data_IF_088182596559
#
_entry.id   IF_088182596559
#
_cell.length_a   1.000
_cell.length_b   1.000
_cell.length_c   1.000
_cell.angle_alpha   90.00
_cell.angle_beta   90.00
_cell.angle_gamma   90.00
#
_symmetry.space_group_name_H-M   'P 1'
#
loop_
_entity.id
_entity.type
_entity.pdbx_description
1 polymer ?
#
# COMPACT_ATOMS: atom_id res chain seq x y z
N UNK A 1 20.44 14.28 9.15
CA UNK A 1 19.91 15.39 7.93
C UNK A 1 19.10 14.86 7.08
N UNK A 2 17.54 14.98 7.45
CA UNK A 2 17.00 14.15 5.77
C UNK A 2 17.00 15.02 4.99
N UNK A 3 17.20 14.41 3.64
CA UNK A 3 17.31 15.08 2.30
C UNK A 3 16.18 15.60 1.60
N UNK A 4 15.89 16.75 1.08
CA UNK A 4 14.43 17.00 0.44
C UNK A 4 13.84 16.34 -0.07
N UNK A 5 15.12 15.14 -1.16
CA UNK A 5 14.06 13.65 -1.82
C UNK A 5 13.07 13.02 -0.55
N UNK A 6 14.05 12.64 0.73
CA UNK A 6 12.97 12.00 1.60
C UNK A 6 11.86 12.89 1.96
N UNK A 7 11.79 14.21 2.18
CA UNK A 7 10.64 14.85 2.80
C UNK A 7 9.69 14.74 1.83
N UNK A 8 9.98 14.87 0.15
CA UNK A 8 9.18 14.93 -0.66
C UNK A 8 8.49 13.76 -1.11
N UNK A 9 9.21 12.23 -0.65
CA UNK A 9 8.80 10.99 -0.76
C UNK A 9 7.38 10.96 0.82
N UNK A 10 8.20 11.69 1.87
CA UNK A 10 7.16 10.88 3.32
C UNK A 10 5.81 12.32 2.90
N UNK A 11 6.03 13.50 2.33
CA UNK A 11 4.81 13.85 1.68
C UNK A 11 4.02 13.30 0.85
N UNK A 12 4.53 12.55 -0.28
CA UNK A 12 3.87 11.40 -0.66
C UNK A 12 3.35 10.86 -0.32
N UNK A 13 3.78 10.00 0.67
CA UNK A 13 3.14 8.15 0.93
C UNK A 13 2.47 8.86 2.02
N UNK A 14 2.45 9.99 2.72
CA UNK A 14 1.78 10.51 4.07
C UNK A 14 0.26 10.71 3.11
N UNK A 15 0.03 11.92 2.07
CA UNK A 15 -1.08 12.40 1.67
C UNK A 15 -1.49 10.72 0.99
N UNK A 16 -0.75 9.68 0.33
CA UNK A 16 -1.55 8.90 -0.81
C UNK A 16 -2.32 7.74 0.80
N UNK A 17 -1.56 7.61 1.64
CA UNK A 17 -2.29 6.50 2.96
C UNK A 17 -3.52 7.49 3.41
N UNK A 18 -3.31 8.85 3.93
CA UNK A 18 -4.80 9.63 4.53
C UNK A 18 -5.92 9.51 3.36
N UNK A 19 -5.33 9.46 2.25
CA UNK A 19 -7.02 9.24 0.79
C UNK A 19 -7.00 8.54 0.39
N UNK A 20 -6.46 7.15 1.05
CA UNK A 20 -6.49 5.89 0.69
C UNK A 20 -7.29 5.32 1.51
N UNK A 21 -7.07 5.78 2.92
CA UNK A 21 -7.53 4.85 4.28
C UNK A 21 -8.91 5.61 4.44
N UNK A 22 -9.50 6.95 3.67
CA UNK A 22 -10.49 7.92 3.89
C UNK A 22 -11.52 7.32 2.95
N UNK A 23 -11.27 7.10 1.90
CA UNK A 23 -12.21 7.31 0.85
C UNK A 23 -12.62 5.27 0.82
N UNK A 24 -11.10 4.58 0.64
CA UNK A 24 -11.42 2.88 1.59
C UNK A 24 -12.58 3.23 2.69
N UNK A 25 -12.34 3.59 3.37
CA UNK A 25 -13.47 3.75 4.93
C UNK A 25 -14.79 4.44 4.60
N UNK A 26 -14.85 5.38 3.34
CA UNK A 26 -15.92 5.85 2.90
C UNK A 26 -16.77 4.70 1.80
N UNK A 27 -16.20 4.10 0.90
CA UNK A 27 -16.99 3.29 0.49
C UNK A 27 -17.24 1.79 1.05
N UNK A 28 -16.57 1.67 1.45
CA UNK A 28 -16.62 0.61 2.79
C UNK A 28 -17.83 0.36 2.97
N UNK A 29 -18.52 1.28 4.44
CA UNK A 29 -19.34 1.87 4.68
C UNK A 29 -20.53 2.06 3.96
N UNK A 30 -20.52 2.64 2.41
CA UNK A 30 -21.48 2.74 1.80
C UNK A 30 -21.69 1.24 1.22
N UNK A 31 -20.81 0.35 0.75
CA UNK A 31 -21.33 -0.88 0.61
C UNK A 31 -22.21 -1.71 1.57
N UNK A 32 -21.47 -2.05 2.96
CA UNK A 32 -21.91 -2.60 3.60
C UNK A 32 -23.39 -1.56 4.28
N UNK A 33 -23.67 -0.21 4.07
CA UNK A 33 -25.03 -0.40 4.27
C UNK A 33 -25.31 0.31 6.43
N UNK A 34 -23.60 0.71 6.40
CA UNK A 34 -23.99 0.12 8.33
C UNK A 34 -23.52 1.96 8.64
N UNK A 35 -24.63 2.39 9.66
CA UNK A 35 -24.85 4.04 10.11
C UNK A 35 -23.90 4.19 11.17
N UNK A 36 -22.63 2.86 11.90
CA UNK A 36 -21.77 2.97 12.79
C UNK A 36 -20.66 3.93 12.87
N UNK A 37 -20.38 5.02 13.70
CA UNK A 37 -19.73 5.22 13.72
C UNK A 37 -17.90 5.14 12.33
N UNK A 38 -18.55 6.13 11.23
CA UNK A 38 -17.13 5.84 10.02
C UNK A 38 -15.82 5.56 10.74
N UNK A 39 -15.20 6.24 11.65
CA UNK A 39 -13.94 7.06 11.71
C UNK A 39 -13.48 6.59 13.48
N UNK A 40 -13.69 5.20 13.53
CA UNK A 40 -13.38 4.62 14.93
C UNK A 40 -12.53 4.49 15.44
N UNK A 41 -11.73 4.86 16.56
CA UNK A 41 -10.20 4.53 17.16
C UNK A 41 -9.93 3.46 16.52
N UNK A 42 -10.39 2.41 16.28
CA UNK A 42 -9.47 1.11 15.43
C UNK A 42 -8.96 1.63 13.95
N UNK A 43 -9.80 2.21 13.09
CA UNK A 43 -9.30 2.59 12.09
C UNK A 43 -8.66 3.72 12.07
N UNK A 44 -8.46 4.53 13.01
CA UNK A 44 -7.20 6.01 13.75
C UNK A 44 -5.85 4.81 13.56
N UNK A 45 -5.96 4.14 14.65
CA UNK A 45 -5.24 3.29 15.57
C UNK A 45 -4.13 3.42 13.76
N UNK A 46 -4.86 2.48 12.93
CA UNK A 46 -4.27 1.57 11.92
C UNK A 46 -3.70 2.21 10.87
N UNK A 47 -4.87 3.59 10.94
CA UNK A 47 -4.16 4.50 9.71
C UNK A 47 -3.13 5.14 10.22
N UNK A 48 -3.09 5.58 11.35
CA UNK A 48 -1.38 6.15 11.94
C UNK A 48 -0.29 5.45 11.89
N UNK A 49 -0.49 4.19 12.43
CA UNK A 49 0.49 3.20 11.94
C UNK A 49 1.11 3.15 10.77
N UNK A 50 0.43 2.96 9.80
CA UNK A 50 0.20 2.81 8.44
C UNK A 50 1.42 4.27 7.91
N UNK A 51 0.74 4.65 7.70
CA UNK A 51 1.52 6.28 7.90
C UNK A 51 2.77 6.62 8.38
N UNK A 52 3.10 6.16 9.50
CA UNK A 52 4.24 6.25 10.43
C UNK A 52 5.15 4.94 9.66
N UNK A 53 4.86 3.79 9.25
CA UNK A 53 5.29 2.69 8.91
C UNK A 53 5.90 3.32 7.36
N UNK A 54 5.17 3.97 6.76
CA UNK A 54 5.89 4.68 5.49
C UNK A 54 6.76 5.62 5.93
N UNK A 55 6.63 6.64 6.54
CA UNK A 55 7.80 7.39 7.27
C UNK A 55 8.41 6.85 7.60
N UNK A 56 9.03 5.63 8.49
CA UNK A 56 9.66 5.08 9.01
C UNK A 56 10.50 4.90 7.41
N UNK A 57 10.05 3.90 6.47
CA UNK A 57 10.71 3.76 4.92
C UNK A 57 11.23 5.20 4.22
N UNK A 58 10.47 6.17 4.38
CA UNK A 58 10.74 7.11 3.30
C UNK A 58 11.76 8.10 3.90
N UNK A 59 12.44 7.92 5.49
CA UNK A 59 13.01 8.69 6.17
C UNK A 59 14.18 7.75 6.26
N UNK A 60 14.33 6.30 6.40
CA UNK A 60 15.35 5.59 7.18
C UNK A 60 15.56 4.72 6.55
N UNK A 61 14.83 4.29 5.25
CA UNK A 61 15.21 2.62 4.64
C UNK A 61 14.94 2.97 3.03
N UNK A 62 14.51 4.06 2.27
CA UNK A 62 14.39 4.32 0.76
C UNK A 62 16.06 4.34 0.32
N UNK A 63 17.05 4.50 1.14
CA UNK A 63 17.91 4.20 0.73
C UNK A 63 19.33 3.38 0.45
N UNK A 64 18.19 2.36 1.16
CA UNK A 64 18.25 0.34 0.69
C UNK A 64 18.21 0.13 -0.73
N UNK A 65 17.13 0.63 -1.29
CA UNK A 65 16.17 0.53 -2.81
C UNK A 65 17.48 1.24 -3.70
N UNK A 66 18.76 1.86 -3.19
CA UNK A 66 19.71 2.28 -3.95
C UNK A 66 20.97 1.51 -4.12
N UNK A 67 21.02 0.59 -3.20
CA UNK A 67 21.88 -0.26 -2.52
C UNK A 67 22.28 -1.47 -4.23
N UNK A 68 20.92 -2.04 -4.43
CA UNK A 68 20.74 -3.21 -4.55
C UNK A 68 20.71 -3.10 -6.26
N UNK A 69 21.02 -3.21 -6.94
CA UNK A 69 21.12 -2.88 -8.81
C UNK A 69 21.07 -4.33 -9.28
N UNK A 70 20.03 -4.89 -10.20
CA UNK A 70 19.86 -6.02 -10.53
C UNK A 70 19.78 -5.38 -12.11
N UNK A 71 20.51 -6.56 -12.92
CA UNK A 71 20.21 -6.13 -14.47
C UNK A 71 18.70 -6.38 -15.26
N UNK A 72 17.87 -7.15 -14.55
CA UNK A 72 16.83 -7.13 -14.58
C UNK A 72 15.99 -6.06 -13.93
N UNK A 73 14.94 -5.43 -15.07
CA UNK A 73 14.07 -4.41 -14.30
C UNK A 73 12.94 -4.98 -13.39
N UNK A 74 12.67 -6.19 -13.78
CA UNK A 74 11.19 -6.78 -13.21
C UNK A 74 11.61 -7.04 -11.56
N UNK A 75 13.07 -7.43 -11.78
CA UNK A 75 13.75 -8.18 -10.87
C UNK A 75 14.02 -6.69 -9.46
N UNK A 76 14.38 -5.84 -10.38
CA UNK A 76 14.86 -4.44 -9.44
C UNK A 76 13.69 -3.88 -8.85
N UNK A 77 12.39 -3.71 -9.45
CA UNK A 77 11.12 -3.40 -9.28
C UNK A 77 10.70 -4.11 -8.44
N UNK A 78 10.51 -5.49 -8.32
CA UNK A 78 9.76 -6.57 -7.27
C UNK A 78 10.70 -6.13 -6.09
N UNK A 79 11.89 -6.08 -6.16
CA UNK A 79 13.16 -5.60 -4.83
C UNK A 79 12.43 -4.47 -3.93
N UNK A 80 12.53 -3.62 -5.10
CA UNK A 80 11.94 -1.91 -4.48
C UNK A 80 10.62 -1.97 -3.64
N UNK A 81 9.80 -2.69 -4.68
CA UNK A 81 8.29 -2.53 -4.05
C UNK A 81 8.20 -3.36 -2.47
N UNK A 82 9.04 -4.48 -2.44
CA UNK A 82 9.28 -5.89 -1.15
C UNK A 82 9.92 -4.94 -0.13
N UNK A 83 10.73 -3.92 -0.45
CA UNK A 83 11.87 -3.52 0.53
C UNK A 83 10.78 -2.01 1.20
N UNK A 84 10.00 -1.16 0.16
CA UNK A 84 9.12 -0.31 0.49
C UNK A 84 8.09 -0.98 1.28
N UNK A 85 7.14 -2.15 1.05
CA UNK A 85 5.70 -2.50 1.70
C UNK A 85 6.43 -2.96 2.62
N UNK A 86 7.68 -4.44 2.50
CA UNK A 86 8.11 -5.07 3.97
C UNK A 86 8.62 -4.08 4.95
N UNK A 87 8.94 -3.14 4.72
CA UNK A 87 9.67 -1.86 5.59
C UNK A 87 8.53 -1.64 6.47
N UNK A 88 7.59 -0.88 5.43
CA UNK A 88 5.97 -0.01 6.03
C UNK A 88 5.26 -1.01 6.90
N UNK A 89 5.07 -2.57 6.20
CA UNK A 89 4.19 -3.20 6.96
C UNK A 89 4.89 -4.02 8.04
N UNK A 90 6.23 -3.98 8.38
CA UNK A 90 6.79 -4.18 9.88
C UNK A 90 6.60 -3.75 10.59
N UNK A 91 6.73 -1.94 10.34
CA UNK A 91 7.12 -0.82 11.29
C UNK A 91 5.59 -0.90 11.81
N UNK A 92 4.81 -1.01 10.57
CA UNK A 92 2.86 -0.66 10.98
C UNK A 92 2.56 -1.42 11.99
N UNK A 93 3.36 -3.63 12.27
CA UNK A 93 2.37 -4.04 13.00
C UNK A 93 3.00 -3.47 14.71
N UNK A 94 4.51 -3.56 14.29
CA UNK A 94 5.55 -2.87 15.67
C UNK A 94 4.91 -1.72 16.07
N UNK A 95 4.52 -0.63 15.70
CA UNK A 95 3.80 0.40 16.16
C UNK A 95 2.28 0.04 16.69
N UNK A 96 1.38 -0.74 15.57
CA UNK A 96 -0.04 -0.66 16.16
C UNK A 96 0.22 -2.20 17.78
N UNK A 97 1.25 -2.93 17.72
CA UNK A 97 1.66 -3.56 19.04
C UNK A 97 1.95 -2.67 20.25
N UNK A 98 3.04 -1.57 19.71
CA UNK A 98 3.29 -0.41 21.37
C UNK A 98 1.87 0.48 21.22
N UNK A 99 1.02 0.76 20.12
CA UNK A 99 -0.14 1.69 20.55
C UNK A 99 -1.06 1.15 21.64
N UNK A 100 -1.30 -0.24 21.07
CA UNK A 100 -2.08 -1.17 21.96
C UNK A 100 -1.66 -1.97 23.21
N UNK A 101 -0.42 -1.37 23.33
CA UNK A 101 0.77 -2.20 24.78
C UNK A 101 0.44 -3.34 24.61
N UNK A 102 0.54 -4.13 23.15
CA UNK A 102 0.25 -5.30 23.26
C UNK A 102 2.23 -6.36 23.07
N UNK A 103 2.54 -7.14 23.23
CA UNK A 103 3.75 -7.86 22.61
C UNK A 103 4.11 -7.80 20.96
N UNK A 104 4.59 -7.95 20.65
CA UNK A 104 5.08 -7.75 19.06
C UNK A 104 5.11 -9.25 19.05
N UNK A 105 4.27 -9.78 18.21
CA UNK A 105 4.13 -12.21 17.68
C UNK A 105 4.98 -11.70 16.93
N UNK A 106 5.92 -12.64 16.14
CA UNK A 106 6.34 -13.37 15.00
C UNK A 106 4.72 -13.86 13.85
N UNK A 107 3.62 -14.30 14.51
CA UNK A 107 2.88 -14.67 13.61
C UNK A 107 2.40 -13.55 13.37
N UNK A 108 2.18 -12.35 13.32
CA UNK A 108 2.24 -11.43 12.16
C UNK A 108 2.93 -10.87 11.10
N UNK A 109 4.23 -11.78 11.04
CA UNK A 109 4.56 -11.31 9.84
C UNK A 109 4.87 -12.49 8.80
N UNK A 110 3.80 -13.78 8.78
CA UNK A 110 3.49 -14.70 7.77
C UNK A 110 2.48 -13.80 6.82
N UNK A 111 1.26 -13.29 7.31
CA UNK A 111 0.89 -12.65 6.60
C UNK A 111 0.92 -11.58 5.77
N UNK A 112 2.64 -10.62 6.65
CA UNK A 112 3.55 -9.73 5.62
C UNK A 112 4.10 -10.28 4.11
N UNK A 113 4.68 -11.82 4.70
CA UNK A 113 5.27 -12.84 3.94
C UNK A 113 4.55 -12.86 2.78
N UNK A 114 2.95 -12.91 2.65
CA UNK A 114 2.23 -13.30 1.56
C UNK A 114 1.62 -12.40 0.88
N UNK A 115 1.75 -11.45 2.06
CA UNK A 115 1.68 -9.78 1.02
C UNK A 115 2.37 -9.11 0.13
N UNK A 116 3.86 -9.49 0.76
CA UNK A 116 5.14 -9.32 0.00
C UNK A 116 4.93 -10.02 -1.54
N UNK A 117 4.57 -11.14 -0.97
CA UNK A 117 4.51 -12.40 -2.49
C UNK A 117 3.74 -12.04 -3.73
N UNK A 118 2.56 -11.29 -3.14
CA UNK A 118 1.44 -10.55 -4.23
C UNK A 118 2.67 -9.97 -5.08
N UNK A 119 3.14 -8.62 -4.08
CA UNK A 119 4.05 -7.52 -5.07
C UNK A 119 4.98 -8.22 -6.01
N UNK A 120 5.24 -9.45 -5.64
CA UNK A 120 6.46 -10.23 -6.55
C UNK A 120 5.54 -10.73 -7.52
N UNK A 121 4.75 -10.79 -7.47
CA UNK A 121 3.99 -12.24 -8.55
C UNK A 121 3.44 -10.93 -9.61
N UNK A 122 2.71 -9.76 -9.07
CA UNK A 122 2.28 -8.27 -9.82
C UNK A 122 3.68 -8.23 -10.85
N UNK A 123 5.03 -7.71 -10.47
CA UNK A 123 6.25 -7.25 -10.89
C UNK A 123 6.38 -8.03 -12.00
N UNK A 124 6.45 -9.53 -11.52
CA UNK A 124 7.29 -10.56 -12.26
C UNK A 124 6.56 -10.89 -13.40
N UNK A 125 4.86 -10.86 -13.59
CA UNK A 125 3.95 -11.85 -14.00
C UNK A 125 3.02 -11.31 -14.92
N UNK A 126 3.15 -9.98 -14.44
CA UNK A 126 1.34 -9.49 -14.20
C UNK A 126 1.75 -8.03 -14.74
N UNK A 127 2.54 -7.02 -14.22
CA UNK A 127 2.82 -5.63 -14.41
C UNK A 127 2.59 -5.33 -15.74
N UNK A 128 3.56 -5.95 -16.84
CA UNK A 128 4.05 -5.45 -18.07
C UNK A 128 2.91 -5.77 -19.21
N UNK A 129 1.89 -7.15 -18.66
CA UNK A 129 0.85 -7.01 -19.63
C UNK A 129 -0.42 -5.89 -19.51
N UNK A 130 -0.41 -5.66 -18.10
CA UNK A 130 -1.50 -4.44 -17.66
C UNK A 130 -0.92 -3.22 -18.61
N UNK A 131 0.54 -2.96 -18.50
CA UNK A 131 0.58 -1.56 -19.06
C UNK A 131 0.27 -1.66 -20.33
N UNK A 132 1.14 -2.82 -21.35
CA UNK A 132 1.14 -2.91 -22.67
C UNK A 132 -0.33 -2.62 -22.86
N UNK A 133 -0.88 -3.26 -22.38
CA UNK A 133 -2.84 -2.90 -23.09
C UNK A 133 -3.22 -1.68 -22.58
N UNK A 134 -2.71 -0.94 -21.79
CA UNK A 134 -3.03 0.53 -21.53
C UNK A 134 -1.90 1.56 -22.41
N UNK A 135 -1.61 1.18 -22.87
CA UNK A 135 -0.18 2.07 -23.75
C UNK A 135 0.91 2.85 -23.04
N UNK A 136 2.35 2.32 -23.65
CA UNK A 136 3.09 2.82 -23.03
C UNK A 136 3.28 4.56 -22.07
N UNK A 137 2.68 5.27 -22.82
CA UNK A 137 2.75 6.38 -22.02
C UNK A 137 2.25 5.85 -20.43
N UNK A 138 3.16 6.84 -19.81
CA UNK A 138 3.35 6.49 -18.37
C UNK A 138 2.15 8.09 -18.14
N UNK A 139 1.00 8.10 -18.08
CA UNK A 139 0.24 8.97 -17.89
C UNK A 139 -0.67 8.55 -16.39
N UNK A 140 -1.34 9.41 -15.70
CA UNK A 140 -1.79 9.65 -14.35
C UNK A 140 -2.27 8.56 -14.20
N UNK A 141 -3.54 8.00 -14.99
CA UNK A 141 -4.29 6.89 -15.15
C UNK A 141 -3.53 5.51 -15.08
N UNK A 142 -2.13 5.40 -16.45
CA UNK A 142 -1.75 4.35 -16.31
C UNK A 142 -1.24 3.98 -15.03
N UNK A 143 -0.63 5.11 -14.16
CA UNK A 143 0.07 4.73 -12.78
C UNK A 143 -1.03 4.45 -11.47
N UNK A 144 -1.89 5.34 -12.04
CA UNK A 144 -3.42 4.83 -10.95
C UNK A 144 -3.62 2.98 -11.06
N UNK A 145 -4.06 2.90 -12.21
CA UNK A 145 -4.31 1.20 -12.74
C UNK A 145 -3.11 0.36 -12.14
N UNK A 146 -1.94 0.95 -12.48
CA UNK A 146 -0.82 -0.29 -11.96
C UNK A 146 -0.64 -0.27 -10.52
N UNK A 147 -0.60 0.95 -9.69
CA UNK A 147 -0.70 0.80 -8.00
C UNK A 147 -2.28 0.02 -7.51
N UNK A 148 -3.00 0.07 -8.30
CA UNK A 148 -4.10 -0.22 -8.11
C UNK A 148 -4.39 -1.85 -8.29
N UNK A 149 -4.15 -2.13 -9.65
CA UNK A 149 -4.07 -3.80 -9.69
C UNK A 149 -2.38 -4.46 -9.08
N UNK A 150 -1.71 -3.40 -8.66
CA UNK A 150 -0.42 -4.22 -7.69
C UNK A 150 -1.60 -4.37 -6.35
N UNK A 151 -1.37 -3.04 -5.67
CA UNK A 151 -2.23 -3.12 -4.52
C UNK A 151 -3.08 -4.44 -3.86
N UNK A 152 -4.29 -4.62 -4.90
CA UNK A 152 -5.64 -5.14 -4.91
C UNK A 152 -4.84 -6.79 -5.19
N UNK A 153 -4.03 -7.44 -5.87
CA UNK A 153 -3.00 -8.97 -6.35
C UNK A 153 -2.66 -9.08 -4.46
N UNK A 154 -1.92 -7.84 -4.20
CA UNK A 154 -1.35 -8.27 -3.06
C UNK A 154 -2.14 -8.65 -1.74
N UNK A 155 -3.00 -8.09 -1.79
CA UNK A 155 -4.70 -8.30 -0.91
C UNK A 155 -4.89 -9.35 -1.00
N UNK A 156 -5.62 -9.56 -2.36
CA UNK A 156 -5.82 -10.98 -2.47
C UNK A 156 -5.12 -12.21 -2.77
N UNK A 157 -4.21 -12.09 -2.88
CA UNK A 157 -2.79 -13.02 -2.28
C UNK A 157 -3.09 -13.51 -0.49
N UNK A 158 -2.29 -12.07 -0.12
CA UNK A 158 -2.42 -12.54 1.40
C UNK A 158 -4.14 -13.12 1.82
N UNK A 159 -5.11 -12.87 1.54
CA UNK A 159 -6.25 -13.30 1.70
C UNK A 159 -6.69 -14.63 1.37
N UNK A 160 -5.88 -15.03 -0.08
CA UNK A 160 -6.43 -16.43 -0.75
C UNK A 160 -5.39 -17.70 -0.42
N UNK A 161 -4.07 -17.29 -0.06
CA UNK A 161 -3.23 -18.08 0.09
C UNK A 161 -3.54 -18.97 1.62
N UNK A 162 -3.78 -18.19 2.84
CA UNK A 162 -3.81 -19.30 4.13
C UNK A 162 -5.02 -20.10 4.12
N UNK A 163 -5.85 -20.03 3.13
CA UNK A 163 -7.31 -20.94 3.70
C UNK A 163 -7.93 -21.22 2.32
N UNK A 164 -7.61 -20.55 0.86
CA UNK A 164 -7.93 -21.33 -0.42
C UNK A 164 -9.49 -20.31 -0.64
N UNK A 165 -9.57 -19.31 0.30
CA UNK A 165 -11.19 -18.93 -0.25
C UNK A 165 -10.93 -16.93 0.25
N UNK A 166 -11.78 -16.08 -0.29
CA UNK A 166 -11.77 -14.88 -0.46
C UNK A 166 -12.62 -14.37 0.80
N UNK A 167 -12.17 -13.78 1.76
CA UNK A 167 -13.11 -13.67 2.81
C UNK A 167 -13.90 -12.21 2.31
N UNK A 168 -15.03 -12.70 2.65
CA UNK A 168 -16.41 -11.74 2.32
C UNK A 168 -16.10 -10.73 2.70
N UNK A 169 -15.95 -10.46 4.00
CA UNK A 169 -15.47 -9.28 4.60
C UNK A 169 -14.53 -8.42 4.13
N UNK A 170 -13.56 -9.35 3.64
CA UNK A 170 -12.25 -8.24 2.42
C UNK A 170 -12.67 -7.48 1.37
N UNK A 171 -13.91 -7.77 0.45
CA UNK A 171 -14.44 -7.57 -0.61
C UNK A 171 -14.71 -6.30 -0.98
N UNK A 172 -15.36 -5.72 0.51
CA UNK A 172 -15.39 -4.32 0.60
C UNK A 172 -14.58 -3.14 0.50
N UNK A 173 -13.32 -3.96 1.14
CA UNK A 173 -11.98 -3.20 1.10
C UNK A 173 -11.17 -2.97 -0.02
N UNK A 174 -11.53 -4.10 -0.76
CA UNK A 174 -10.93 -4.43 -2.01
C UNK A 174 -11.65 -3.44 -2.91
N UNK A 175 -12.96 -3.24 -2.70
CA UNK A 175 -13.35 -2.26 -3.54
C UNK A 175 -13.07 -0.59 -3.26
N UNK A 176 -12.71 -0.68 -1.94
CA UNK A 176 -12.50 0.29 -1.21
C UNK A 176 -11.01 1.10 -2.14
N UNK A 177 -10.23 0.09 -2.20
CA UNK A 177 -8.40 0.10 -2.51
C UNK A 177 -9.35 0.85 -4.85
N UNK A 178 -10.06 0.09 -5.06
CA UNK A 178 -10.03 0.52 -5.97
C UNK A 178 -10.34 1.83 -6.66
N UNK A 179 -11.05 2.09 -5.75
CA UNK A 179 -11.71 3.46 -6.04
C UNK A 179 -10.87 4.45 -5.60
N UNK A 180 -10.34 4.51 -4.17
CA UNK A 180 -9.36 4.95 -3.36
C UNK A 180 -7.82 5.84 -4.07
N UNK A 181 -7.59 4.67 -4.69
CA UNK A 181 -6.05 4.55 -5.53
C UNK A 181 -6.13 5.50 -6.76
N UNK A 182 -6.86 5.47 -7.17
CA UNK A 182 -7.52 6.09 -8.70
C UNK A 182 -7.58 7.99 -7.86
N UNK A 183 -8.30 7.64 -7.05
CA UNK A 183 -8.78 8.80 -6.46
C UNK A 183 -7.31 9.85 -5.96
N UNK A 184 -6.43 8.71 -5.67
CA UNK A 184 -5.27 9.77 -5.17
C UNK A 184 -4.46 10.25 -6.34
N UNK A 185 -4.09 9.50 -7.41
CA UNK A 185 -3.53 10.05 -8.01
C UNK A 185 -4.03 10.58 -9.11
N UNK A 186 -5.39 10.59 -9.22
CA UNK A 186 -6.07 11.43 -10.52
C UNK A 186 -6.54 13.08 -9.97
N UNK A 187 -6.78 13.14 -8.10
CA UNK A 187 -7.13 14.16 -7.39
C UNK A 187 -6.38 14.73 -6.31
N UNK A 188 -5.98 13.84 -5.61
CA UNK A 188 -5.29 14.49 -4.31
C UNK A 188 -3.91 14.70 -5.04
N UNK A 189 -3.20 14.43 -5.43
CA UNK A 189 -1.60 13.75 -5.95
C UNK A 189 -1.34 15.59 -6.33
N UNK A 190 -2.34 15.39 -7.56
CA UNK A 190 -2.16 16.76 -8.29
C UNK A 190 -2.60 18.05 -7.25
N UNK A 191 -3.52 18.15 -6.71
CA UNK A 191 -3.70 19.05 -5.73
C UNK A 191 -2.49 19.85 -4.62
N UNK A 192 -1.77 18.76 -3.97
CA UNK A 192 -1.05 18.49 -2.83
C UNK A 192 0.41 18.35 -3.00
N UNK A 193 0.50 17.48 -4.23
CA UNK A 193 2.30 17.49 -4.53
C UNK A 193 2.39 17.71 -5.88
N UNK A 194 1.74 17.76 -6.46
CA UNK A 194 2.65 18.04 -8.46
C UNK A 194 1.76 19.71 -8.54
N UNK A 195 1.44 20.20 -7.11
CA UNK A 195 1.26 21.97 -7.38
C UNK A 195 2.37 23.01 -6.45
#
# INVERSE_FOLDING_TARGET
MFTEKSKDLLKGSITKTATVSIVTQLVTKFLLKTNIDIFNETWLKNTLATMAGFAIHDLLTYKLNGLYKFKDKKKQKALKDVLYFGTMLISKELILSFINNEQFHTNKLFPIGIALAGYIIYNMFIGDKIVSQLGNNKTKLVVAIEDMAKTSLALLVSDFIPDQDIELTNLPILFGLLVSIPVYHLVTRPMIIDN
#
